data_IF_585675600184
#
_entry.id   IF_585675600184
#
_cell.length_a   1.000
_cell.length_b   1.000
_cell.length_c   1.000
_cell.angle_alpha   90.00
_cell.angle_beta   90.00
_cell.angle_gamma   90.00
#
_symmetry.space_group_name_H-M   'P 1'
#
loop_
_entity.id
_entity.type
_entity.pdbx_description
1 polymer ?
#
# COMPACT_ATOMS: atom_id res chain seq x y z
N UNK A 1 6.67 1.75 26.14
CA UNK A 1 6.92 2.33 24.30
C UNK A 1 8.15 1.89 24.01
N UNK A 2 9.62 2.05 24.33
CA UNK A 2 10.98 1.50 24.08
C UNK A 2 10.93 0.32 23.77
N UNK A 3 10.15 -0.66 25.02
CA UNK A 3 10.58 -2.22 24.97
C UNK A 3 9.82 -2.45 23.37
N UNK A 4 8.37 -2.13 23.18
CA UNK A 4 7.62 -2.57 22.72
C UNK A 4 8.22 -2.10 21.06
N UNK A 5 8.72 -1.41 20.72
CA UNK A 5 9.66 -0.60 19.72
C UNK A 5 10.77 -1.69 19.23
N UNK A 6 11.51 -2.17 20.27
CA UNK A 6 12.39 -2.63 20.45
C UNK A 6 12.17 -4.52 20.35
N UNK A 7 11.07 -4.84 20.73
CA UNK A 7 10.73 -5.91 20.43
C UNK A 7 10.37 -5.98 19.30
N UNK A 8 9.31 -5.19 18.62
CA UNK A 8 9.05 -5.25 16.93
C UNK A 8 9.83 -5.42 15.68
N UNK A 9 11.17 -4.36 16.50
CA UNK A 9 11.69 -4.37 15.47
C UNK A 9 13.01 -5.68 15.54
N UNK A 10 12.84 -6.35 16.10
CA UNK A 10 13.68 -7.83 16.14
C UNK A 10 12.29 -8.88 15.68
N UNK A 11 10.92 -8.98 15.40
CA UNK A 11 10.03 -9.49 14.65
C UNK A 11 10.51 -9.15 13.24
N UNK A 12 10.32 -8.19 13.23
CA UNK A 12 10.72 -7.57 11.29
C UNK A 12 12.05 -8.08 11.08
N UNK A 13 13.44 -7.53 11.98
CA UNK A 13 14.79 -8.56 11.33
C UNK A 13 14.56 -9.53 10.94
N UNK A 14 13.48 -10.31 11.92
CA UNK A 14 13.55 -11.73 11.71
C UNK A 14 12.74 -12.39 10.70
N UNK A 15 11.50 -11.83 10.28
CA UNK A 15 10.80 -12.10 9.07
C UNK A 15 11.65 -11.57 7.71
N UNK A 16 12.56 -10.66 7.47
CA UNK A 16 13.38 -10.25 6.91
C UNK A 16 14.26 -11.57 6.30
N UNK A 17 15.01 -11.48 7.28
CA UNK A 17 16.21 -12.37 7.70
C UNK A 17 15.63 -13.83 7.07
N UNK A 18 14.24 -14.32 7.28
CA UNK A 18 13.69 -16.02 6.66
C UNK A 18 13.35 -16.15 5.30
N UNK A 19 12.72 -14.65 4.70
CA UNK A 19 11.90 -14.20 3.16
C UNK A 19 12.94 -13.51 2.46
N UNK A 20 14.09 -14.17 2.65
CA UNK A 20 15.24 -13.20 1.60
C UNK A 20 14.45 -13.23 -0.04
N UNK A 21 14.40 -14.55 -0.45
CA UNK A 21 14.38 -15.15 -1.35
C UNK A 21 12.84 -14.47 -2.49
N UNK A 22 11.86 -14.16 -1.23
CA UNK A 22 10.61 -13.93 -1.45
C UNK A 22 10.60 -11.65 -1.49
N UNK A 23 11.59 -11.67 -1.07
CA UNK A 23 12.13 -9.62 -1.05
C UNK A 23 12.52 -9.74 -2.56
N UNK A 24 13.34 -11.24 -3.19
CA UNK A 24 13.51 -10.65 -4.60
C UNK A 24 12.63 -10.67 -5.43
N UNK A 25 11.71 -11.73 -5.28
CA UNK A 25 10.23 -11.59 -6.26
C UNK A 25 9.39 -10.74 -6.41
N UNK A 26 9.57 -10.20 -4.89
CA UNK A 26 8.83 -8.41 -4.35
C UNK A 26 9.34 -7.36 -5.80
N UNK A 27 10.30 -7.91 -5.20
CA UNK A 27 11.24 -6.62 -6.41
C UNK A 27 11.32 -6.64 -7.94
N UNK A 28 11.62 -7.69 -8.07
CA UNK A 28 11.12 -7.79 -9.95
C UNK A 28 9.92 -7.88 -10.12
N UNK A 29 8.79 -7.88 -9.28
CA UNK A 29 7.46 -8.14 -9.62
C UNK A 29 7.09 -6.36 -9.42
N UNK A 30 7.85 -5.36 -8.60
CA UNK A 30 7.70 -4.41 -8.41
C UNK A 30 8.19 -3.49 -9.69
N UNK A 31 9.72 -4.18 -10.28
CA UNK A 31 10.05 -3.49 -11.52
C UNK A 31 9.31 -3.68 -12.87
N UNK A 32 8.36 -5.06 -13.05
CA UNK A 32 7.39 -5.42 -14.25
C UNK A 32 6.19 -4.61 -13.84
N UNK A 33 6.02 -3.96 -12.89
CA UNK A 33 4.49 -3.44 -12.77
C UNK A 33 4.57 -2.11 -12.69
N UNK A 34 6.02 -1.67 -12.49
CA UNK A 34 6.48 -0.17 -12.60
C UNK A 34 6.56 -0.08 -14.16
N UNK A 35 7.30 -0.64 -14.81
CA UNK A 35 7.35 -1.39 -16.23
C UNK A 35 6.25 -0.96 -16.85
N UNK A 36 4.73 -1.81 -16.34
CA UNK A 36 3.77 -2.00 -17.43
C UNK A 36 2.65 -0.61 -16.53
N UNK A 37 3.03 -0.43 -15.87
CA UNK A 37 2.64 1.18 -16.08
C UNK A 37 2.81 1.85 -16.08
N UNK A 38 4.65 2.14 -15.92
CA UNK A 38 4.93 3.39 -17.04
C UNK A 38 4.96 3.35 -18.57
N UNK A 39 4.92 2.20 -19.25
CA UNK A 39 4.32 2.35 -20.42
C UNK A 39 2.56 3.22 -20.83
N UNK A 40 1.79 3.08 -19.81
CA UNK A 40 0.11 3.41 -20.22
C UNK A 40 0.41 4.97 -19.61
N UNK A 41 0.76 5.15 -18.72
CA UNK A 41 1.04 6.11 -18.06
C UNK A 41 1.66 7.66 -18.38
N UNK A 42 3.00 6.95 -18.96
CA UNK A 42 3.74 7.64 -20.18
C UNK A 42 3.15 8.34 -20.96
N UNK A 43 1.67 7.74 -21.79
CA UNK A 43 0.98 7.81 -22.85
C UNK A 43 0.22 8.98 -22.47
N UNK A 44 -0.67 9.03 -21.52
CA UNK A 44 -1.54 10.04 -20.54
C UNK A 44 -0.59 11.48 -20.69
N UNK A 45 0.48 11.64 -20.05
CA UNK A 45 1.53 12.48 -19.87
C UNK A 45 1.89 12.93 -20.66
N UNK A 46 1.97 12.51 -22.61
CA UNK A 46 1.75 13.09 -23.57
C UNK A 46 1.06 13.69 -23.97
N UNK A 47 -0.46 13.81 -23.39
CA UNK A 47 -1.63 14.25 -23.63
C UNK A 47 -2.54 14.67 -22.14
N UNK A 48 -1.59 14.88 -21.40
CA UNK A 48 -1.79 15.86 -20.13
C UNK A 48 -2.70 17.04 -20.95
N UNK A 49 -4.05 16.89 -20.18
CA UNK A 49 -5.20 18.09 -20.61
C UNK A 49 -6.16 17.54 -21.87
N UNK A 50 -5.55 16.78 -22.84
CA UNK A 50 -6.78 16.01 -23.62
C UNK A 50 -7.35 15.18 -23.53
N UNK A 51 -7.41 13.83 -22.84
CA UNK A 51 -8.00 13.13 -22.89
C UNK A 51 -7.63 12.45 -21.10
N UNK A 52 -9.08 11.72 -20.64
CA UNK A 52 -8.02 11.66 -19.37
C UNK A 52 -8.44 9.49 -19.31
N UNK A 53 -7.54 8.99 -19.51
CA UNK A 53 -7.47 7.49 -19.56
C UNK A 53 -7.76 7.11 -18.24
N UNK A 54 -9.47 6.58 -17.84
CA UNK A 54 -9.85 5.37 -17.21
C UNK A 54 -8.73 4.66 -16.18
N UNK A 55 -8.54 3.73 -17.47
CA UNK A 55 -7.04 2.88 -16.62
C UNK A 55 -6.08 3.02 -16.39
N UNK A 56 -5.91 4.14 -16.15
CA UNK A 56 -4.59 4.82 -15.46
C UNK A 56 -4.81 4.71 -14.08
N UNK A 57 -6.27 5.61 -13.71
CA UNK A 57 -6.11 5.96 -12.19
C UNK A 57 -7.00 4.73 -11.75
N UNK A 58 -7.68 3.67 -12.60
CA UNK A 58 -7.76 2.40 -11.93
C UNK A 58 -6.58 1.36 -11.71
N UNK A 59 -5.52 1.76 -12.33
CA UNK A 59 -4.13 0.42 -11.94
C UNK A 59 -3.52 1.33 -10.82
N UNK A 60 -3.82 2.68 -11.22
CA UNK A 60 -3.12 3.62 -9.70
C UNK A 60 -3.52 3.03 -8.51
N UNK A 61 -4.64 3.10 -8.32
CA UNK A 61 -5.79 2.69 -7.22
C UNK A 61 -5.37 1.31 -6.79
N UNK A 62 -5.33 0.83 -7.86
CA UNK A 62 -5.32 -0.80 -7.63
C UNK A 62 -3.58 -1.51 -7.18
N UNK A 63 -2.68 -0.56 -7.47
CA UNK A 63 -1.53 -0.74 -6.82
C UNK A 63 -0.82 -0.24 -5.77
N UNK A 64 -1.72 1.05 -5.49
CA UNK A 64 -1.11 1.82 -4.14
C UNK A 64 -1.36 0.78 -2.90
N UNK A 65 -2.40 0.01 -2.32
CA UNK A 65 -2.34 -0.56 -1.59
C UNK A 65 -1.12 -2.17 -1.89
N UNK A 66 -1.37 -2.87 -3.26
CA UNK A 66 -0.03 -3.25 -3.08
C UNK A 66 1.46 -3.12 -2.63
N UNK A 67 1.83 -1.66 -3.02
CA UNK A 67 2.99 -1.26 -2.59
C UNK A 67 3.26 -1.81 -1.30
N UNK A 68 2.63 -1.69 0.13
CA UNK A 68 2.59 -1.65 1.30
C UNK A 68 2.62 -3.21 1.75
N UNK A 69 3.12 -4.29 0.64
CA UNK A 69 3.11 -5.50 1.03
C UNK A 69 4.23 -6.04 0.24
N UNK A 70 5.25 -7.15 1.36
CA UNK A 70 5.74 -7.70 0.60
C UNK A 70 5.45 -9.23 0.59
N UNK A 71 5.93 -9.45 -0.52
CA UNK A 71 5.68 -11.02 -0.90
C UNK A 71 6.16 -12.08 0.47
N UNK A 72 5.49 -12.80 1.01
CA UNK A 72 5.84 -13.61 2.03
C UNK A 72 5.11 -15.24 1.81
N UNK A 73 5.93 -16.21 2.39
CA UNK A 73 5.71 -17.40 2.41
C UNK A 73 3.95 -17.62 2.23
N UNK A 74 3.83 -16.58 3.87
CA UNK A 74 2.36 -16.48 4.80
C UNK A 74 1.49 -16.25 3.14
N UNK A 75 2.03 -15.22 2.69
CA UNK A 75 0.84 -14.65 1.82
C UNK A 75 0.77 -15.21 0.33
N UNK A 76 0.75 -16.31 0.28
CA UNK A 76 0.46 -17.02 -0.63
C UNK A 76 -0.05 -18.35 -0.61
N UNK A 77 -0.06 -18.69 1.18
CA UNK A 77 -0.48 -20.02 1.65
C UNK A 77 -1.75 -19.54 2.32
N UNK A 78 -2.67 -18.23 2.42
CA UNK A 78 -3.55 -18.20 3.09
C UNK A 78 -5.00 -18.38 2.89
N UNK A 79 -5.25 -18.85 1.56
CA UNK A 79 -6.49 -19.63 0.63
C UNK A 79 -6.28 -21.07 1.67
N UNK A 80 -5.02 -21.84 1.06
CA UNK A 80 -5.17 -23.12 1.21
C UNK A 80 -4.97 -23.88 2.63
N UNK A 81 -4.31 -23.09 3.67
CA UNK A 81 -3.75 -23.77 4.72
C UNK A 81 -4.40 -22.67 6.28
N UNK A 82 -4.90 -21.74 6.16
CA UNK A 82 -5.53 -20.72 6.69
C UNK A 82 -4.72 -19.97 7.88
N UNK A 83 -3.31 -19.91 7.73
CA UNK A 83 -2.22 -19.04 7.70
C UNK A 83 -2.22 -18.02 8.30
N UNK A 84 -3.52 -17.47 8.58
CA UNK A 84 -3.67 -15.96 9.38
C UNK A 84 -4.16 -16.52 10.64
N UNK A 85 -5.34 -17.83 10.75
CA UNK A 85 -5.61 -18.25 11.91
C UNK A 85 -4.18 -18.64 12.80
N UNK A 86 -3.10 -19.85 11.89
CA UNK A 86 -2.20 -20.50 12.67
C UNK A 86 -1.07 -19.22 13.09
N UNK A 87 -1.16 -17.92 12.36
CA UNK A 87 -0.25 -17.18 12.84
C UNK A 87 -1.15 -16.45 14.81
N UNK A 88 -2.31 -16.18 14.56
CA UNK A 88 -2.89 -15.94 15.61
C UNK A 88 -2.92 -16.50 16.87
N UNK A 89 -2.81 -18.03 16.67
CA UNK A 89 -2.56 -19.17 18.04
C UNK A 89 -0.69 -19.18 18.09
N UNK A 90 0.07 -19.00 17.02
CA UNK A 90 1.45 -19.02 17.42
C UNK A 90 1.67 -17.65 18.15
N UNK A 91 0.84 -16.57 17.55
CA UNK A 91 1.36 -14.80 18.64
C UNK A 91 0.75 -14.97 20.12
N UNK A 92 -0.30 -16.51 20.30
CA UNK A 92 -0.77 -16.39 21.79
C UNK A 92 0.27 -16.94 23.06
N UNK A 93 1.14 -17.69 21.96
CA UNK A 93 1.72 -19.18 22.74
C UNK A 93 3.56 -18.06 22.80
N UNK A 94 3.62 -17.19 22.64
CA UNK A 94 4.80 -16.38 22.57
C UNK A 94 4.64 -15.46 23.62
N UNK A 95 5.92 -15.13 24.45
CA UNK A 95 5.21 -14.29 25.49
C UNK A 95 6.20 -12.80 25.08
N UNK A 96 5.69 -12.44 23.70
CA UNK A 96 5.56 -11.01 23.30
C UNK A 96 4.10 -10.20 23.21
N UNK A 97 4.05 -9.04 23.77
CA UNK A 97 3.08 -8.07 24.58
C UNK A 97 2.26 -8.35 22.73
N UNK A 98 1.17 -8.39 22.23
CA UNK A 98 0.18 -7.88 21.26
C UNK A 98 0.71 -6.63 20.45
N UNK A 99 1.05 -5.67 21.54
CA UNK A 99 1.41 -3.95 20.78
C UNK A 99 2.56 -4.18 19.78
N UNK A 100 3.18 -4.99 20.17
CA UNK A 100 4.70 -5.26 19.73
C UNK A 100 4.64 -5.76 18.17
N UNK A 101 3.74 -6.67 17.84
CA UNK A 101 3.03 -7.70 17.26
C UNK A 101 2.64 -6.66 15.63
N UNK A 102 1.57 -5.68 16.71
CA UNK A 102 0.66 -4.51 15.29
C UNK A 102 1.69 -3.73 14.99
N UNK A 103 2.81 -3.57 15.94
CA UNK A 103 3.97 -2.42 15.80
C UNK A 103 4.45 -2.90 14.32
N UNK A 104 4.96 -4.01 14.83
CA UNK A 104 5.87 -4.83 13.77
C UNK A 104 5.67 -4.72 12.65
N UNK A 105 3.94 -4.94 12.19
CA UNK A 105 3.14 -4.89 11.05
C UNK A 105 3.03 -3.27 10.44
N UNK A 106 2.98 -2.57 11.21
CA UNK A 106 3.21 -1.23 10.96
C UNK A 106 4.53 -0.95 10.24
N UNK A 107 5.40 -1.44 11.33
CA UNK A 107 7.01 -0.66 10.15
C UNK A 107 7.26 -1.51 9.32
N UNK A 108 6.75 -2.82 9.07
CA UNK A 108 6.72 -3.54 7.90
C UNK A 108 6.29 -3.71 6.45
N UNK A 109 5.24 -2.53 6.93
CA UNK A 109 4.30 -2.02 5.80
C UNK A 109 4.65 -0.58 5.55
N UNK A 110 5.07 0.21 6.21
CA UNK A 110 5.91 1.44 6.06
C UNK A 110 7.57 1.44 5.60
N UNK A 111 8.17 0.04 5.71
CA UNK A 111 9.60 -0.14 5.20
C UNK A 111 8.93 -1.11 3.30
N UNK A 112 8.00 -1.60 3.57
CA UNK A 112 7.30 -1.91 2.24
C UNK A 112 6.89 -0.53 1.62
N UNK A 113 6.38 0.37 1.50
CA UNK A 113 5.84 1.28 0.93
C UNK A 113 7.52 2.16 0.65
N UNK A 114 8.38 1.92 1.88
CA UNK A 114 9.66 2.64 0.80
C UNK A 114 10.61 2.04 0.00
N UNK A 115 10.47 0.45 0.25
CA UNK A 115 11.30 -0.06 -0.68
C UNK A 115 10.85 -0.11 -2.16
N UNK A 116 9.60 -0.68 -1.91
CA UNK A 116 8.53 -0.84 -3.18
C UNK A 116 8.04 0.07 -4.11
N UNK A 117 7.86 1.79 -3.11
CA UNK A 117 7.41 2.63 -3.66
C UNK A 117 8.43 3.07 -4.37
N UNK A 118 10.00 2.97 -3.90
CA UNK A 118 10.96 3.68 -4.48
C UNK A 118 10.94 2.95 -6.41
N UNK A 119 11.21 1.26 -6.01
CA UNK A 119 11.29 0.82 -6.90
C UNK A 119 10.29 0.94 -8.15
N UNK A 120 9.41 1.02 -7.98
CA UNK A 120 7.80 0.92 -8.76
C UNK A 120 7.95 2.47 -9.30
N UNK A 121 7.90 3.30 -8.53
CA UNK A 121 8.02 5.18 -8.94
C UNK A 121 9.19 5.48 -9.82
N UNK A 122 10.65 4.81 -9.57
CA UNK A 122 12.10 4.61 -10.23
C UNK A 122 11.70 4.34 -11.22
N UNK A 123 10.98 2.99 -11.82
CA UNK A 123 11.53 2.25 -12.50
C UNK A 123 10.09 3.12 -13.44
N UNK A 124 8.80 3.93 -13.08
CA UNK A 124 8.04 4.50 -13.76
C UNK A 124 8.90 5.72 -14.54
N UNK A 125 9.85 6.25 -13.59
CA UNK A 125 10.64 7.64 -14.18
C UNK A 125 11.62 7.87 -14.91
N UNK A 126 12.53 6.22 -14.61
CA UNK A 126 13.03 5.78 -15.92
C UNK A 126 13.17 5.38 -17.11
N UNK A 127 11.80 5.16 -17.13
CA UNK A 127 11.41 4.80 -18.82
C UNK A 127 10.62 5.77 -19.35
N UNK A 128 9.51 6.83 -18.61
CA UNK A 128 8.13 7.75 -18.96
C UNK A 128 9.25 8.93 -19.43
N UNK A 129 9.63 9.27 -20.65
CA UNK A 129 10.22 9.99 -21.14
C UNK A 129 9.32 11.30 -21.16
N UNK A 130 7.80 10.95 -21.46
CA UNK A 130 6.86 12.03 -21.35
C UNK A 130 6.93 12.95 -19.79
N UNK A 131 6.81 11.85 -18.93
CA UNK A 131 6.34 11.81 -17.41
C UNK A 131 7.80 13.04 -17.12
N UNK A 132 8.92 12.98 -17.66
CA UNK A 132 10.14 13.67 -17.33
C UNK A 132 10.36 14.81 -17.52
N UNK A 133 9.60 15.16 -19.09
CA UNK A 133 9.35 16.25 -19.98
C UNK A 133 8.28 17.40 -19.21
N UNK A 134 7.10 16.99 -18.63
CA UNK A 134 6.11 17.08 -17.59
C UNK A 134 6.24 17.84 -16.42
N UNK A 135 7.05 16.72 -16.17
CA UNK A 135 7.26 17.23 -14.22
C UNK A 135 8.68 17.19 -13.83
N UNK A 136 8.70 18.06 -13.26
CA UNK A 136 10.26 18.45 -12.61
C UNK A 136 10.29 17.13 -11.32
N UNK A 137 11.80 17.48 -11.13
CA UNK A 137 11.58 15.97 -9.98
C UNK A 137 10.98 16.05 -8.55
N UNK A 138 11.18 17.31 -8.11
CA UNK A 138 10.56 17.65 -7.02
C UNK A 138 8.82 17.74 -7.17
N UNK A 139 8.05 17.76 -8.07
CA UNK A 139 6.62 17.70 -8.46
C UNK A 139 6.46 16.43 -8.47
N UNK A 140 7.64 15.12 -9.53
CA UNK A 140 7.27 13.65 -9.51
C UNK A 140 7.29 13.21 -8.11
N UNK A 141 8.57 13.99 -7.14
CA UNK A 141 8.64 13.06 -5.99
C UNK A 141 7.06 13.43 -5.12
N UNK A 142 6.41 15.02 -4.93
CA UNK A 142 5.11 14.75 -4.53
C UNK A 142 3.86 13.93 -5.44
N UNK A 143 4.00 13.66 -6.51
CA UNK A 143 3.07 12.70 -7.09
C UNK A 143 3.63 11.21 -6.30
N UNK A 144 4.67 10.67 -6.06
CA UNK A 144 4.13 9.86 -5.95
C UNK A 144 4.32 9.66 -4.46
N UNK A 145 4.87 10.56 -2.92
CA UNK A 145 4.16 10.31 -1.75
C UNK A 145 2.37 10.72 -1.67
N UNK A 146 2.43 11.39 -2.67
CA UNK A 146 0.93 11.55 -2.89
C UNK A 146 -0.21 10.08 -3.15
N UNK A 147 0.44 9.13 -3.83
CA UNK A 147 -0.22 8.16 -4.39
C UNK A 147 0.32 6.84 -2.62
N UNK A 148 1.45 6.95 -2.26
CA UNK A 148 1.70 6.10 -1.07
C UNK A 148 1.17 6.92 0.13
N UNK A 149 0.56 7.47 0.26
CA UNK A 149 -0.72 8.55 1.31
C UNK A 149 -2.19 7.54 0.96
N UNK A 150 -2.15 7.37 -0.39
CA UNK A 150 -3.58 6.80 -0.90
C UNK A 150 -3.51 5.52 -0.61
N UNK A 151 -2.17 4.80 -0.56
CA UNK A 151 -2.27 3.46 -0.28
C UNK A 151 -2.15 3.30 1.50
N UNK A 152 -1.85 4.19 2.29
CA UNK A 152 -2.41 3.94 3.48
C UNK A 152 -3.05 4.00 4.23
N UNK A 153 -3.97 4.45 3.25
CA UNK A 153 -5.17 5.12 3.74
C UNK A 153 -6.04 3.23 3.20
N UNK A 154 -5.35 2.37 2.31
CA UNK A 154 -6.03 1.38 1.83
C UNK A 154 -5.56 0.04 2.64
N UNK A 155 -4.44 0.25 3.30
CA UNK A 155 -3.77 -0.72 3.89
C UNK A 155 -4.45 -1.17 5.54
N UNK A 156 -4.94 0.05 5.96
CA UNK A 156 -5.20 0.12 7.50
C UNK A 156 -6.40 -1.09 7.38
N UNK A 157 -7.51 -1.00 6.64
CA UNK A 157 -8.36 -1.77 6.47
C UNK A 157 -8.00 -3.53 6.60
N UNK A 158 -7.24 -3.80 5.33
CA UNK A 158 -6.79 -5.11 4.85
C UNK A 158 -5.48 -5.71 6.46
N UNK A 159 -4.54 -4.52 6.91
CA UNK A 159 -4.09 -5.00 8.31
C UNK A 159 -5.40 -5.23 9.33
N UNK A 160 -6.12 -4.78 9.31
CA UNK A 160 -7.64 -5.10 10.39
C UNK A 160 -7.97 -6.50 10.52
N UNK A 161 -7.92 -7.04 8.76
CA UNK A 161 -8.89 -8.59 8.54
C UNK A 161 -7.83 -9.47 8.67
N UNK A 162 -6.48 -8.77 8.61
CA UNK A 162 -5.67 -9.81 8.35
C UNK A 162 -5.58 -10.43 9.93
N UNK A 163 -5.43 -9.50 10.80
CA UNK A 163 -5.46 -10.23 12.79
C UNK A 163 -7.31 -10.38 13.21
N UNK A 164 -8.16 -10.52 12.06
CA UNK A 164 -9.17 -10.60 12.58
C UNK A 164 -10.16 -11.69 12.25
N UNK A 165 -9.75 -12.00 10.51
CA UNK A 165 -10.11 -13.35 9.62
C UNK A 165 -9.45 -14.26 9.65
N UNK A 166 -10.51 -14.94 9.49
CA UNK A 166 -9.57 -16.56 8.52
C UNK A 166 -9.58 -16.07 7.19
N UNK A 167 -8.47 -16.79 6.94
CA UNK A 167 -7.91 -16.62 4.97
C UNK A 167 -9.54 -16.19 4.34
N UNK A 168 -10.04 -17.20 3.96
CA UNK A 168 -11.40 -17.07 3.52
C UNK A 168 -12.32 -15.52 3.78
N UNK A 169 -11.98 -15.39 4.64
CA UNK A 169 -13.03 -13.82 5.18
C UNK A 169 -12.46 -12.61 4.45
N UNK A 170 -11.15 -12.93 4.86
CA UNK A 170 -10.19 -11.92 4.36
C UNK A 170 -10.31 -11.44 2.77
N UNK A 171 -10.09 -13.24 1.85
CA UNK A 171 -10.35 -12.65 0.54
C UNK A 171 -11.45 -12.15 0.07
N UNK A 172 -12.55 -12.45 0.69
CA UNK A 172 -13.73 -12.04 0.35
C UNK A 172 -14.11 -10.82 0.93
N UNK A 173 -13.26 -10.00 1.72
CA UNK A 173 -13.35 -8.63 2.27
C UNK A 173 -12.88 -8.09 1.28
N UNK A 174 -11.55 -8.42 0.95
CA UNK A 174 -10.67 -7.74 -0.18
C UNK A 174 -10.92 -7.17 -1.42
N UNK A 175 -11.60 -8.42 -2.15
CA UNK A 175 -12.29 -8.16 -2.98
C UNK A 175 -13.75 -7.35 -3.08
N UNK A 176 -14.16 -6.88 -1.89
CA UNK A 176 -15.61 -6.29 -1.84
C UNK A 176 -14.80 -4.62 -1.86
N UNK A 177 -13.54 -4.67 -1.33
CA UNK A 177 -12.65 -3.60 -0.73
C UNK A 177 -12.70 -2.73 -2.49
N UNK A 178 -12.04 -3.62 -3.47
CA UNK A 178 -11.47 -3.73 -4.71
C UNK A 178 -12.68 -3.33 -5.58
N UNK A 179 -13.77 -4.25 -5.27
CA UNK A 179 -15.12 -3.77 -6.58
C UNK A 179 -15.42 -2.24 -6.17
N UNK A 180 -15.36 -1.94 -4.88
CA UNK A 180 -15.43 -0.20 -4.01
C UNK A 180 -14.74 0.64 -4.31
N UNK A 181 -13.52 0.61 -4.70
CA UNK A 181 -12.52 1.47 -4.98
C UNK A 181 -12.60 1.15 -6.59
N UNK A 182 -12.56 0.19 -7.15
CA UNK A 182 -12.32 0.30 -8.78
C UNK A 182 -13.72 0.94 -9.38
N UNK A 183 -15.23 0.40 -8.48
CA UNK A 183 -16.59 0.98 -8.91
C UNK A 183 -16.42 2.60 -8.69
N UNK A 184 -15.74 3.45 -7.97
CA UNK A 184 -15.62 5.01 -7.41
C UNK A 184 -14.94 5.03 -8.03
N UNK A 185 -13.62 4.69 -9.11
CA UNK A 185 -12.93 5.05 -9.80
C UNK A 185 -13.43 5.66 -11.17
N UNK A 186 -14.74 4.25 -11.90
CA UNK A 186 -14.75 4.27 -12.70
C UNK A 186 -16.40 5.40 -12.23
N UNK A 187 -17.22 5.42 -11.04
CA UNK A 187 -18.06 6.99 -10.84
C UNK A 187 -17.15 7.92 -11.54
N UNK A 188 -16.25 8.35 -11.04
CA UNK A 188 -15.61 9.57 -11.10
C UNK A 188 -15.10 9.76 -12.23
N UNK A 189 -14.75 8.87 -13.38
CA UNK A 189 -14.50 8.78 -14.42
C UNK A 189 -15.87 8.96 -15.38
N UNK A 190 -16.89 8.16 -15.33
CA UNK A 190 -18.54 8.60 -16.09
C UNK A 190 -18.65 10.54 -15.32
N UNK A 191 -18.18 10.72 -14.33
CA UNK A 191 -18.70 12.26 -14.28
C UNK A 191 -17.42 13.05 -14.90
N UNK A 192 -16.74 12.97 -15.63
CA UNK A 192 -15.24 13.22 -16.20
C UNK A 192 -14.31 13.41 -15.84
N UNK A 193 -14.05 13.45 -14.10
CA UNK A 193 -13.05 13.48 -13.24
C UNK A 193 -11.68 12.55 -13.66
N UNK A 194 -10.87 12.95 -13.42
CA UNK A 194 -9.44 12.33 -13.48
C UNK A 194 -8.59 12.23 -12.25
N UNK A 195 -8.53 11.28 -11.39
CA UNK A 195 -7.75 11.25 -10.09
C UNK A 195 -6.31 11.46 -10.31
N UNK A 196 -6.16 10.83 -11.47
CA UNK A 196 -4.46 10.85 -11.64
C UNK A 196 -3.80 12.42 -12.05
N UNK A 197 -4.98 13.25 -13.31
CA UNK A 197 -4.61 14.27 -13.45
C UNK A 197 -5.26 15.24 -12.30
N UNK A 198 -6.22 14.94 -11.73
CA UNK A 198 -6.12 16.03 -10.57
C UNK A 198 -4.44 15.91 -9.86
N UNK A 199 -4.23 14.65 -9.38
CA UNK A 199 -3.29 14.49 -8.38
C UNK A 199 -1.48 15.02 -9.41
N UNK A 200 -1.57 14.77 -10.55
CA UNK A 200 -0.75 15.76 -11.72
C UNK A 200 -0.78 17.03 -11.74
N UNK A 201 -1.63 17.87 -11.92
CA UNK A 201 -1.68 18.90 -11.84
C UNK A 201 -1.32 19.61 -10.28
N UNK A 202 -1.92 19.18 -9.68
CA UNK A 202 -1.85 19.45 -7.87
C UNK A 202 0.04 20.11 -7.98
N UNK A 203 0.26 18.18 -8.48
CA UNK A 203 2.18 17.90 -8.06
C UNK A 203 2.57 18.78 -9.03
N UNK A 204 2.48 18.93 -10.07
CA UNK A 204 3.13 20.60 -10.92
C UNK A 204 3.11 21.53 -10.15
N UNK A 205 1.95 21.93 -10.40
CA UNK A 205 1.34 23.29 -9.63
C UNK A 205 1.83 23.76 -8.06
N UNK A 206 1.74 23.27 -7.36
CA UNK A 206 2.62 23.12 -5.88
C UNK A 206 4.20 22.69 -5.65
N UNK A 207 4.39 21.37 -6.06
CA UNK A 207 5.75 20.38 -6.01
C UNK A 207 5.29 20.03 -4.37
N UNK A 208 6.74 20.03 -3.70
CA UNK A 208 7.03 19.64 -2.22
C UNK A 208 5.50 19.97 -1.19
N UNK A 209 4.82 21.48 -1.63
CA UNK A 209 4.10 22.39 -0.89
C UNK A 209 2.48 21.75 -1.30
N UNK A 210 2.54 20.62 -2.16
CA UNK A 210 1.19 19.97 -2.45
C UNK A 210 0.58 19.87 -1.50
N UNK A 211 -0.84 20.81 -0.94
CA UNK A 211 -1.92 20.40 0.06
C UNK A 211 -2.37 18.78 -0.10
N UNK A 212 -2.45 18.50 -1.42
CA UNK A 212 -2.92 16.69 -1.86
C UNK A 212 -1.78 16.12 -1.41
N UNK A 213 -0.91 16.23 -1.50
CA UNK A 213 0.65 15.27 -1.02
C UNK A 213 0.15 15.23 0.53
N UNK A 214 0.66 16.33 1.10
CA UNK A 214 0.90 16.47 2.58
C UNK A 214 -0.84 16.08 3.53
N UNK A 215 -2.16 16.59 2.30
CA UNK A 215 -3.25 15.72 3.33
C UNK A 215 -3.35 13.95 3.18
N UNK A 216 -2.91 13.70 1.88
CA UNK A 216 -3.14 12.16 1.65
C UNK A 216 -2.27 11.33 2.87
N UNK A 217 -1.00 11.94 2.72
CA UNK A 217 -0.18 11.50 3.68
C UNK A 217 -1.05 11.20 5.28
N UNK A 218 -1.23 12.68 6.00
CA UNK A 218 -1.69 12.59 7.41
C UNK A 218 -2.71 11.62 7.36
N UNK A 219 -3.89 11.93 6.28
CA UNK A 219 -4.63 11.36 6.26
C UNK A 219 -4.58 9.48 6.31
N UNK A 220 -3.95 9.39 5.15
CA UNK A 220 -3.34 7.76 5.22
C UNK A 220 -2.60 7.42 6.43
N UNK A 221 -2.02 7.97 6.70
CA UNK A 221 -1.24 7.31 8.12
C UNK A 221 -1.95 7.66 9.35
N UNK A 222 -2.89 8.65 9.50
CA UNK A 222 -3.90 8.55 10.22
C UNK A 222 -5.10 7.51 10.64
N UNK A 223 -5.37 7.49 9.85
CA UNK A 223 -6.13 6.25 9.37
C UNK A 223 -5.87 4.58 9.40
N UNK A 224 -4.24 4.55 8.95
CA UNK A 224 -3.36 3.14 9.18
C UNK A 224 -3.10 3.07 10.67
N UNK A 225 -3.13 4.17 11.74
CA UNK A 225 -2.94 4.28 12.85
C UNK A 225 -3.76 3.53 13.88
N UNK A 226 -5.11 4.33 13.37
CA UNK A 226 -6.23 4.34 14.12
C UNK A 226 -7.31 3.09 13.44
N UNK A 227 -6.88 2.46 12.37
CA UNK A 227 -7.30 1.20 12.21
C UNK A 227 -6.15 -0.21 13.07
N UNK A 228 -5.13 0.48 12.95
CA UNK A 228 -4.20 -0.36 14.13
C UNK A 228 -4.47 -0.46 15.53
N UNK A 229 -4.86 0.88 15.81
CA UNK A 229 -5.69 0.85 17.66
C UNK A 229 -6.56 -0.22 17.85
N UNK A 230 -7.48 0.48 16.68
CA UNK A 230 -9.16 -0.66 16.62
C UNK A 230 -8.51 -2.24 16.29
N UNK A 231 -8.20 -2.15 15.86
CA UNK A 231 -7.30 -4.17 15.75
C UNK A 231 -7.20 -4.33 17.22
N UNK A 232 -6.54 -3.46 18.23
CA UNK A 232 -5.51 -4.01 19.45
C UNK A 232 -6.82 -3.79 20.28
N UNK A 233 -7.60 -3.31 20.05
CA UNK A 233 -8.66 -3.27 21.62
C UNK A 233 -9.10 -4.07 20.91
N UNK A 234 -10.25 -4.37 19.72
CA UNK A 234 -11.08 -5.34 19.78
C UNK A 234 -10.05 -7.12 19.81
N UNK A 235 -8.76 -7.08 19.45
CA UNK A 235 -8.24 -8.60 19.77
C UNK A 235 -8.33 -8.81 21.20
N UNK A 236 -8.30 -7.89 22.16
CA UNK A 236 -8.21 -8.35 23.74
C UNK A 236 -10.01 -8.83 24.30
N UNK A 237 -10.68 -8.39 23.78
CA UNK A 237 -12.42 -8.62 23.77
C UNK A 237 -12.26 -9.93 23.09
N UNK A 238 -11.81 -10.71 22.02
CA UNK A 238 -12.08 -11.63 21.27
C UNK A 238 -11.46 -13.15 21.91
N UNK A 239 -12.60 -13.92 22.24
CA UNK A 239 -12.52 -15.58 22.59
C UNK A 239 -12.13 -15.92 21.81
N UNK A 240 -11.08 -16.92 21.40
CA UNK A 240 -11.42 -18.00 20.61
C UNK A 240 -11.40 -19.30 20.57
N UNK A 241 -12.88 -19.39 20.97
CA UNK A 241 -13.31 -20.54 20.76
C UNK A 241 -13.57 -20.80 19.76
#
# INVERSE_FOLDING_TARGET
>A
MQQVLHNAMKIVKKDFASDKLQILWTILFMVYMGFAASVIIDNQFEHLYERSNPFIDFILVLYAPLLGYLFSRRSFRYLSEDSYTRMLYFYRSIPVPASAIFVSRIINSLIAYAINGIVFFGVMYAIGDHIRSAMDIPSYIAFMLTWIGIGFLMTGPYIYWEHMCSGKAYFRNTLVVMVLTTGSVVLFNLLGYSLTDFIANASIRWSLISPVMWGSLIIGLAAMLLMSKFTYTRQQTRDLT
#
